data_IF_995734989153
#
_entry.id   IF_995734989153
#
_cell.length_a   1.000
_cell.length_b   1.000
_cell.length_c   1.000
_cell.angle_alpha   90.00
_cell.angle_beta   90.00
_cell.angle_gamma   90.00
#
_symmetry.space_group_name_H-M   'P 1'
#
loop_
_entity.id
_entity.type
_entity.pdbx_description
1 polymer ?
#
# COMPACT_ATOMS: atom_id res chain seq x y z
N UNK A 1 -35.14 -40.41 -9.79
CA UNK A 1 -34.03 -40.02 -8.42
C UNK A 1 -33.18 -39.24 -9.07
N UNK A 2 -32.28 -38.47 -9.32
CA UNK A 2 -32.88 -36.89 -7.82
C UNK A 2 -31.73 -35.83 -8.11
N UNK A 3 -32.24 -34.97 -9.18
CA UNK A 3 -31.60 -33.77 -9.45
C UNK A 3 -30.82 -33.17 -8.45
N UNK A 4 -29.27 -32.99 -8.47
CA UNK A 4 -28.71 -32.78 -7.37
C UNK A 4 -28.37 -31.42 -8.02
N UNK A 5 -29.12 -30.35 -7.05
CA UNK A 5 -28.66 -29.11 -7.41
C UNK A 5 -27.91 -28.66 -6.91
N UNK A 6 -26.60 -27.93 -7.27
CA UNK A 6 -25.60 -27.76 -6.88
C UNK A 6 -25.74 -26.29 -6.47
N UNK A 7 -25.63 -26.31 -4.99
CA UNK A 7 -25.74 -24.43 -4.65
C UNK A 7 -24.24 -23.95 -4.10
N UNK A 8 -23.96 -23.47 -4.78
CA UNK A 8 -22.46 -22.65 -4.45
C UNK A 8 -23.11 -22.29 -2.99
N UNK A 9 -22.66 -22.46 -2.02
CA UNK A 9 -22.43 -21.17 -0.62
C UNK A 9 -22.34 -20.56 -1.45
N UNK A 10 -22.95 -18.59 -0.74
CA UNK A 10 -22.71 -17.52 -0.84
C UNK A 10 -21.88 -17.33 0.46
N UNK A 11 -20.34 -17.62 0.04
CA UNK A 11 -19.55 -17.27 0.82
C UNK A 11 -19.14 -15.83 0.43
N UNK A 12 -19.70 -14.76 2.12
CA UNK A 12 -19.79 -13.64 1.69
C UNK A 12 -17.87 -13.22 1.38
N UNK A 13 -17.96 -12.11 0.22
CA UNK A 13 -17.01 -11.77 0.15
C UNK A 13 -14.94 -12.18 0.41
N UNK A 14 -14.65 -12.93 0.29
CA UNK A 14 -13.35 -13.56 0.73
C UNK A 14 -12.05 -12.70 0.36
N UNK A 15 -12.42 -12.04 2.01
CA UNK A 15 -10.91 -10.93 1.92
C UNK A 15 -10.02 -11.45 2.05
N UNK A 16 -9.20 -11.91 1.07
CA UNK A 16 -7.93 -12.01 1.12
C UNK A 16 -7.12 -11.38 2.10
N UNK A 17 -6.07 -11.34 2.72
CA UNK A 17 -5.09 -10.15 3.50
C UNK A 17 -4.04 -10.17 2.13
N UNK A 18 -3.28 -9.53 2.27
CA UNK A 18 -2.11 -9.48 1.53
C UNK A 18 -0.93 -10.65 1.22
N UNK A 19 -0.75 -10.79 2.45
CA UNK A 19 0.30 -11.67 3.19
C UNK A 19 -0.18 -13.25 2.70
N UNK A 20 -1.48 -13.43 2.36
CA UNK A 20 -2.24 -14.83 2.16
C UNK A 20 -2.46 -14.59 0.68
N UNK A 21 -2.55 -13.66 -0.26
CA UNK A 21 -2.39 -13.38 -1.57
C UNK A 21 -1.17 -13.46 -1.94
N UNK A 22 -0.02 -13.31 -1.99
CA UNK A 22 1.24 -13.54 -1.62
C UNK A 22 1.03 -15.16 -1.54
N UNK A 23 1.23 -15.18 -0.21
CA UNK A 23 1.50 -17.03 -0.43
C UNK A 23 0.62 -18.05 -1.24
N UNK A 24 -0.28 -17.03 -1.82
CA UNK A 24 -1.25 -18.14 -2.90
C UNK A 24 -0.84 -18.06 -4.28
N UNK A 25 -0.62 -17.09 -4.52
CA UNK A 25 0.11 -16.43 -5.89
C UNK A 25 1.58 -17.11 -6.06
N UNK A 26 2.09 -17.21 -4.60
CA UNK A 26 3.77 -18.09 -5.13
C UNK A 26 3.36 -19.70 -4.48
N UNK A 27 2.48 -20.50 -4.61
CA UNK A 27 2.17 -21.81 -4.89
C UNK A 27 1.07 -22.07 -6.14
N UNK A 28 1.18 -21.18 -6.75
CA UNK A 28 0.19 -21.13 -8.06
C UNK A 28 0.56 -21.75 -9.27
N UNK A 29 0.38 -22.79 -9.77
CA UNK A 29 0.79 -22.99 -11.15
C UNK A 29 0.67 -22.47 -12.93
N UNK A 30 0.07 -21.71 -12.48
CA UNK A 30 -0.80 -20.22 -13.51
C UNK A 30 0.13 -19.70 -14.02
N UNK A 31 0.19 -19.41 -15.77
CA UNK A 31 1.09 -19.00 -15.88
C UNK A 31 0.99 -17.08 -15.59
N UNK A 32 -0.27 -17.08 -15.47
CA UNK A 32 0.15 -15.41 -14.86
C UNK A 32 1.03 -15.62 -13.24
N UNK A 33 0.32 -16.46 -12.02
CA UNK A 33 0.97 -16.42 -11.40
C UNK A 33 3.13 -16.55 -11.27
N UNK A 34 2.89 -17.62 -12.44
CA UNK A 34 4.60 -17.62 -13.31
C UNK A 34 5.07 -16.60 -13.27
N UNK A 35 4.41 -15.48 -14.09
CA UNK A 35 4.81 -14.38 -14.38
C UNK A 35 5.50 -13.97 -13.20
N UNK A 36 3.95 -13.15 -12.50
CA UNK A 36 5.07 -12.41 -11.09
C UNK A 36 5.80 -13.61 -10.48
N UNK A 37 5.85 -14.70 -10.13
CA UNK A 37 6.75 -15.19 -9.32
C UNK A 37 7.83 -14.88 -9.84
N UNK A 38 8.29 -15.21 -10.87
CA UNK A 38 9.67 -15.04 -11.54
C UNK A 38 10.26 -12.92 -11.98
N UNK A 39 9.16 -12.63 -11.81
CA UNK A 39 9.49 -10.61 -11.69
C UNK A 39 9.86 -10.67 -9.80
N UNK A 40 9.09 -11.38 -9.47
CA UNK A 40 9.81 -11.15 -7.94
C UNK A 40 10.94 -11.33 -7.17
N UNK A 41 11.24 -12.77 -7.92
CA UNK A 41 12.67 -13.38 -7.30
C UNK A 41 13.75 -13.07 -8.15
N UNK A 42 13.79 -12.58 -9.55
CA UNK A 42 14.45 -12.26 -10.56
C UNK A 42 14.97 -10.70 -10.47
N UNK A 43 13.64 -9.86 -10.05
CA UNK A 43 14.09 -8.45 -10.20
C UNK A 43 13.75 -7.88 -8.94
N UNK A 44 12.69 -8.04 -8.30
CA UNK A 44 12.21 -7.14 -7.10
C UNK A 44 13.19 -7.84 -6.45
N UNK A 45 13.06 -8.78 -5.56
CA UNK A 45 14.14 -9.58 -4.32
C UNK A 45 15.22 -9.34 -4.39
N UNK A 46 16.23 -9.55 -5.75
CA UNK A 46 17.54 -9.03 -5.97
C UNK A 46 17.74 -7.60 -5.86
N UNK A 47 16.81 -6.72 -6.26
CA UNK A 47 17.29 -4.90 -5.79
C UNK A 47 17.11 -4.81 -4.56
N UNK A 48 16.15 -5.51 -3.85
CA UNK A 48 15.99 -4.76 -2.43
C UNK A 48 16.98 -5.82 -1.56
N UNK A 49 17.63 -6.72 -1.66
CA UNK A 49 18.68 -7.29 -1.03
C UNK A 49 20.12 -6.80 -1.15
N UNK A 50 20.15 -6.26 -2.70
CA UNK A 50 21.68 -5.60 -2.83
C UNK A 50 21.50 -3.51 -2.86
N UNK A 51 20.52 -3.34 -3.02
CA UNK A 51 20.13 -1.61 -2.75
C UNK A 51 19.12 -1.09 -1.72
N UNK A 52 18.78 -2.27 -0.87
CA UNK A 52 17.81 -2.00 0.25
C UNK A 52 16.13 -1.13 -0.71
N UNK A 53 16.05 -1.35 -1.27
CA UNK A 53 14.60 -0.41 -2.58
C UNK A 53 14.66 -1.06 -3.94
N UNK A 54 13.50 -1.35 -4.03
CA UNK A 54 13.05 -1.30 -5.66
C UNK A 54 12.51 0.07 -6.10
N UNK A 55 12.48 -0.03 -7.32
CA UNK A 55 12.44 1.34 -8.17
C UNK A 55 11.49 1.02 -9.37
N UNK A 56 10.17 1.17 -8.95
CA UNK A 56 9.25 0.66 -10.01
C UNK A 56 9.82 1.16 -11.52
N UNK A 57 10.67 0.73 -12.44
CA UNK A 57 11.27 1.26 -14.03
C UNK A 57 12.25 1.02 -13.97
N UNK A 58 13.01 0.79 -12.83
CA UNK A 58 14.74 -0.10 -13.01
C UNK A 58 14.90 -0.67 -13.83
N UNK A 59 14.10 -1.64 -14.06
CA UNK A 59 13.99 -3.37 -15.07
C UNK A 59 14.00 -2.24 -17.03
N UNK A 60 13.75 -1.40 -16.64
CA UNK A 60 13.52 -0.62 -17.90
C UNK A 60 14.62 -0.01 -18.26
N UNK A 61 15.54 0.53 -16.62
CA UNK A 61 16.71 1.40 -17.51
C UNK A 61 17.77 -0.24 -17.93
N UNK A 62 17.55 -0.78 -16.94
CA UNK A 62 18.74 -2.29 -17.35
C UNK A 62 18.15 -3.02 -18.38
N UNK A 63 17.32 -2.88 -18.91
CA UNK A 63 16.98 -2.97 -20.60
C UNK A 63 17.43 -2.39 -21.64
N UNK A 64 17.92 -0.75 -21.36
CA UNK A 64 18.07 -0.08 -22.28
C UNK A 64 16.70 0.98 -22.93
N UNK A 65 15.66 0.24 -22.14
CA UNK A 65 14.76 1.23 -22.77
C UNK A 65 14.22 2.62 -22.16
N UNK A 66 14.95 3.13 -20.87
CA UNK A 66 14.60 3.98 -20.02
C UNK A 66 15.53 4.39 -20.01
N UNK A 67 16.14 5.77 -19.78
CA UNK A 67 17.21 6.58 -19.36
C UNK A 67 17.74 6.77 -17.57
N UNK A 68 18.44 6.80 -17.31
CA UNK A 68 18.82 6.47 -15.56
C UNK A 68 18.56 8.10 -15.23
N UNK A 69 18.48 9.24 -15.84
CA UNK A 69 18.42 10.89 -15.44
C UNK A 69 16.87 10.50 -15.38
N UNK A 70 15.84 10.29 -16.73
CA UNK A 70 14.46 9.97 -16.66
C UNK A 70 14.02 8.90 -15.47
N UNK A 71 14.35 7.62 -15.10
CA UNK A 71 14.21 7.23 -14.04
C UNK A 71 14.01 7.67 -12.54
N UNK A 72 14.87 8.26 -12.74
CA UNK A 72 15.53 9.51 -11.27
C UNK A 72 14.43 10.62 -11.19
N UNK A 73 14.35 11.61 -11.81
CA UNK A 73 13.61 12.50 -12.28
C UNK A 73 11.36 11.83 -12.10
N UNK A 74 11.35 11.08 -12.10
CA UNK A 74 10.18 10.29 -12.35
C UNK A 74 9.86 9.93 -10.73
N UNK A 75 11.20 9.60 -10.19
CA UNK A 75 11.11 9.30 -8.88
C UNK A 75 11.22 10.47 -7.57
N UNK A 76 11.48 11.66 -8.01
CA UNK A 76 11.67 12.75 -7.74
C UNK A 76 10.39 13.37 -7.19
N UNK A 77 9.61 13.06 -8.59
CA UNK A 77 8.26 13.38 -8.86
C UNK A 77 7.31 12.98 -8.09
N UNK A 78 7.45 11.54 -7.95
CA UNK A 78 6.03 10.66 -6.79
C UNK A 78 6.69 11.02 -5.58
N UNK A 79 7.99 11.32 -4.97
CA UNK A 79 8.47 11.14 -3.71
C UNK A 79 7.94 12.89 -3.43
N UNK A 80 7.92 14.10 -4.21
CA UNK A 80 7.70 15.02 -3.99
C UNK A 80 5.85 15.51 -3.66
N UNK A 81 5.51 14.45 -4.74
CA UNK A 81 3.90 14.44 -4.61
C UNK A 81 3.34 13.04 -3.11
N UNK A 82 4.17 12.38 -2.75
CA UNK A 82 4.23 11.70 -1.65
C UNK A 82 4.26 12.51 -0.29
N UNK A 83 5.22 13.08 -0.44
CA UNK A 83 5.43 14.28 1.11
C UNK A 83 4.83 15.17 1.06
N UNK A 84 4.08 16.08 -0.62
CA UNK A 84 2.98 16.78 -0.02
C UNK A 84 1.77 16.45 0.62
N UNK A 85 1.08 15.03 -0.31
CA UNK A 85 0.14 14.37 0.85
C UNK A 85 0.48 14.33 1.98
N UNK A 86 1.33 13.80 2.38
CA UNK A 86 1.59 13.40 3.83
C UNK A 86 1.56 14.45 4.82
N UNK A 87 2.11 15.69 4.43
CA UNK A 87 2.51 16.85 4.81
C UNK A 87 0.94 17.64 5.15
N UNK A 88 -0.21 17.42 4.23
CA UNK A 88 -1.38 18.06 4.03
C UNK A 88 -2.49 16.88 5.27
N UNK A 89 -1.53 15.53 5.19
CA UNK A 89 -2.61 14.38 6.53
C UNK A 89 -2.38 15.14 8.17
N UNK A 90 -0.59 15.56 7.48
CA UNK A 90 -0.32 15.62 9.05
C UNK A 90 -1.00 16.44 9.83
N UNK A 91 -0.65 18.00 8.78
CA UNK A 91 -1.34 19.32 9.39
C UNK A 91 -3.26 19.09 9.47
N UNK A 92 -3.51 18.29 8.89
CA UNK A 92 -5.17 17.53 9.11
C UNK A 92 -5.35 16.87 10.45
N UNK A 93 -4.58 16.01 10.78
CA UNK A 93 -4.45 15.29 12.23
C UNK A 93 -4.17 16.12 13.41
N UNK A 94 -3.20 17.22 13.10
CA UNK A 94 -2.80 18.10 13.76
C UNK A 94 -4.08 19.12 14.48
N UNK A 95 -4.22 19.66 13.26
CA UNK A 95 -5.75 20.46 13.80
C UNK A 95 -7.09 19.97 14.32
N UNK A 96 -6.88 18.35 13.79
CA UNK A 96 -8.50 17.51 14.92
C UNK A 96 -7.78 17.47 15.99
N UNK A 97 -6.58 17.17 16.39
CA UNK A 97 -5.92 17.36 17.63
C UNK A 97 -5.78 18.15 17.97
N UNK A 98 -5.52 19.41 18.21
CA UNK A 98 -5.66 20.88 18.52
C UNK A 98 -7.25 21.35 18.57
N UNK A 99 -8.23 20.90 17.92
CA UNK A 99 -9.87 21.38 18.23
C UNK A 99 -10.62 20.38 18.98
N UNK A 100 -9.90 19.28 19.45
CA UNK A 100 -10.60 18.35 20.46
C UNK A 100 -9.70 18.46 21.34
N UNK A 101 -8.38 18.92 21.73
CA UNK A 101 -7.99 19.33 22.94
C UNK A 101 -9.20 20.50 23.36
N UNK A 102 -9.43 21.89 22.60
CA UNK A 102 -9.64 23.02 22.92
C UNK A 102 -11.54 22.97 23.74
N UNK A 103 -11.41 22.03 22.51
CA UNK A 103 -13.18 21.58 22.86
C UNK A 103 -13.25 21.06 25.22
N UNK A 104 -11.95 19.81 25.24
CA UNK A 104 -11.47 19.48 26.13
C UNK A 104 -11.31 20.44 27.58
N UNK A 105 -10.99 21.38 27.13
CA UNK A 105 -10.47 22.19 28.26
C UNK A 105 -11.67 23.21 28.65
N UNK A 106 -12.28 23.75 27.10
CA UNK A 106 -13.97 24.37 27.72
C UNK A 106 -14.73 23.79 28.60
N UNK A 107 -14.75 22.64 28.28
CA UNK A 107 -15.50 21.56 29.34
C UNK A 107 -14.98 21.48 30.70
N UNK A 108 -14.02 21.27 30.49
CA UNK A 108 -13.09 21.38 32.08
C UNK A 108 -13.79 22.70 32.81
N UNK A 109 -13.49 23.94 32.35
CA UNK A 109 -13.07 25.17 32.76
C UNK A 109 -14.96 25.27 33.51
N UNK A 110 -15.80 24.81 32.46
CA UNK A 110 -17.24 24.95 32.92
C UNK A 110 -17.92 24.66 34.24
N UNK A 111 -17.24 22.95 34.14
CA UNK A 111 -17.80 22.16 35.55
C UNK A 111 -16.24 22.71 36.71
N UNK A 112 -15.47 23.17 36.39
CA UNK A 112 -14.66 24.22 37.76
C UNK A 112 -15.14 25.18 38.47
N UNK A 113 -16.16 25.89 37.64
CA UNK A 113 -16.74 27.30 37.80
C UNK A 113 -17.84 26.90 38.32
N UNK A 114 -18.74 25.95 38.77
CA UNK A 114 -19.89 25.82 39.57
C UNK A 114 -19.59 25.41 41.28
N UNK A 115 -18.49 25.41 41.39
CA UNK A 115 -18.50 25.05 43.00
C UNK A 115 -18.01 26.10 44.21
#
# INVERSE_FOLDING_TARGET
>A
MGNSHVSFPNRGAVIVSEARLYKLIMRSTKPEAKKFQNWVTGTVLPAIRKDGLYVRGEEKVSAGEMDLEELTLITLTRLQEKMKRLKEEKEAAEALAKFSQGIITEHLEYITMDE
#
